data_IF_065899029250
#
_entry.id   IF_065899029250
#
_cell.length_a   1.000
_cell.length_b   1.000
_cell.length_c   1.000
_cell.angle_alpha   90.00
_cell.angle_beta   90.00
_cell.angle_gamma   90.00
#
_symmetry.space_group_name_H-M   'P 1'
#
loop_
_entity.id
_entity.type
_entity.pdbx_description
1 polymer ?
#
# COMPACT_ATOMS: atom_id res chain seq x y z
N UNK A 1 8.71 -8.60 -26.35
CA UNK A 1 7.41 -8.15 -25.92
C UNK A 1 7.28 -6.24 -26.16
N UNK A 2 6.68 -5.56 -27.17
CA UNK A 2 6.65 -4.22 -27.07
C UNK A 2 5.24 -3.76 -26.13
N UNK A 3 5.40 -3.31 -25.36
CA UNK A 3 3.94 -3.02 -24.57
C UNK A 3 3.36 -2.12 -25.32
N UNK A 4 2.06 -2.34 -25.84
CA UNK A 4 1.19 -1.60 -26.67
C UNK A 4 1.07 -0.64 -25.99
N UNK A 5 0.70 0.53 -27.59
CA UNK A 5 1.48 2.03 -26.70
C UNK A 5 -0.42 2.76 -25.42
N UNK A 6 0.05 3.18 -24.56
CA UNK A 6 -1.08 3.11 -23.47
C UNK A 6 -1.87 4.36 -24.64
N UNK A 7 -3.19 4.06 -23.90
CA UNK A 7 -4.22 5.25 -24.73
C UNK A 7 -4.00 6.65 -24.40
N UNK A 8 -3.47 7.30 -23.57
CA UNK A 8 -2.95 8.88 -22.78
C UNK A 8 -1.14 8.90 -23.67
N UNK A 9 -1.37 9.96 -23.76
CA UNK A 9 0.14 11.16 -23.37
C UNK A 9 0.76 11.02 -22.43
N UNK A 10 1.60 9.71 -21.92
CA UNK A 10 2.49 9.66 -20.84
C UNK A 10 2.99 10.85 -20.41
N UNK A 11 3.43 12.24 -21.22
CA UNK A 11 4.08 13.60 -21.22
C UNK A 11 3.40 14.69 -20.93
N UNK A 12 1.79 14.34 -21.06
CA UNK A 12 1.03 15.35 -20.70
C UNK A 12 0.04 14.73 -19.78
N UNK A 13 -0.04 14.03 -18.65
CA UNK A 13 -1.10 13.35 -17.83
C UNK A 13 -2.27 14.73 -16.75
N UNK A 14 -1.16 15.43 -16.68
CA UNK A 14 -1.68 16.71 -16.30
C UNK A 14 -1.97 17.90 -16.73
N UNK A 15 -3.08 18.70 -16.67
CA UNK A 15 -2.84 20.12 -17.27
C UNK A 15 -3.70 20.97 -15.90
N UNK A 16 -2.76 22.64 -16.24
CA UNK A 16 -3.18 23.62 -14.82
C UNK A 16 -4.88 23.97 -15.74
N UNK A 17 -5.67 24.27 -14.28
CA UNK A 17 -6.65 24.86 -14.55
C UNK A 17 -6.76 26.61 -14.91
N UNK A 18 -7.75 27.05 -15.82
CA UNK A 18 -7.61 28.36 -16.02
C UNK A 18 -8.16 28.77 -15.10
N UNK A 19 -7.09 29.84 -14.96
CA UNK A 19 -7.27 31.22 -13.49
C UNK A 19 -7.26 30.95 -12.44
N UNK A 20 -6.10 29.55 -12.21
CA UNK A 20 -5.91 28.79 -10.77
C UNK A 20 -4.67 29.40 -9.85
N UNK A 21 -4.16 30.10 -11.15
CA UNK A 21 -2.79 30.19 -10.70
C UNK A 21 -2.75 31.69 -10.11
N UNK A 22 -1.86 31.89 -8.96
CA UNK A 22 -1.76 32.51 -7.87
C UNK A 22 -0.18 33.19 -7.75
N UNK A 23 0.53 34.66 -7.40
CA UNK A 23 2.25 34.97 -7.40
C UNK A 23 2.21 34.04 -6.33
N UNK A 24 3.60 33.05 -6.12
CA UNK A 24 4.33 32.61 -5.87
C UNK A 24 3.97 31.08 -5.41
N UNK A 25 2.70 30.73 -6.43
CA UNK A 25 2.56 29.54 -6.49
C UNK A 25 2.22 28.83 -7.88
N UNK A 26 2.16 27.33 -8.49
CA UNK A 26 1.95 26.98 -9.30
C UNK A 26 -0.11 27.30 -9.43
N UNK A 27 -0.67 26.85 -10.58
CA UNK A 27 -2.25 26.58 -10.99
C UNK A 27 -2.65 25.29 -10.36
N UNK A 28 -3.71 24.67 -9.97
CA UNK A 28 -4.65 23.57 -9.68
C UNK A 28 -4.73 22.92 -10.72
N UNK A 29 -3.48 21.77 -10.89
CA UNK A 29 -3.39 20.55 -11.66
C UNK A 29 -4.53 19.77 -11.69
N UNK A 30 -5.22 19.12 -12.91
CA UNK A 30 -5.65 18.16 -12.93
C UNK A 30 -5.36 17.17 -14.28
N UNK A 31 -5.99 16.04 -14.01
CA UNK A 31 -5.80 14.42 -15.07
C UNK A 31 -6.20 15.21 -16.56
N UNK A 32 -5.74 15.38 -17.48
CA UNK A 32 -6.06 15.68 -18.78
C UNK A 32 -7.41 14.69 -18.58
N UNK A 33 -7.95 15.43 -19.46
CA UNK A 33 -9.60 15.09 -19.94
C UNK A 33 -10.47 14.67 -19.02
N UNK A 34 -9.85 15.20 -17.52
CA UNK A 34 -11.22 15.14 -16.04
C UNK A 34 -11.38 16.84 -15.89
N UNK A 35 -10.52 17.69 -16.98
CA UNK A 35 -10.28 18.92 -15.94
C UNK A 35 -11.50 19.98 -15.38
N UNK A 36 -13.12 19.14 -15.79
CA UNK A 36 -14.10 19.82 -14.94
C UNK A 36 -14.35 18.88 -14.06
N UNK A 37 -14.41 17.85 -13.54
CA UNK A 37 -14.97 16.39 -12.61
C UNK A 37 -13.67 16.04 -11.59
N UNK A 38 -13.85 15.52 -10.31
CA UNK A 38 -13.05 14.73 -9.95
C UNK A 38 -13.84 13.07 -10.22
N UNK A 39 -12.63 12.64 -10.42
CA UNK A 39 -13.29 10.70 -10.68
C UNK A 39 -12.71 10.25 -9.32
N UNK A 40 -14.52 9.69 -8.92
CA UNK A 40 -14.01 8.62 -7.50
C UNK A 40 -13.68 7.34 -7.74
N UNK A 41 -13.84 6.58 -8.71
CA UNK A 41 -13.69 5.32 -9.69
C UNK A 41 -13.33 5.20 -11.05
N UNK A 42 -13.22 4.19 -11.49
CA UNK A 42 -12.91 4.28 -13.11
C UNK A 42 -13.88 4.12 -13.89
N UNK A 43 -14.68 4.53 -14.39
CA UNK A 43 -15.71 4.79 -15.78
C UNK A 43 -15.68 3.07 -15.84
N UNK A 44 -14.34 2.90 -16.72
CA UNK A 44 -14.32 1.71 -17.52
C UNK A 44 -14.29 0.53 -16.91
N UNK A 45 -14.56 0.45 -15.39
CA UNK A 45 -14.29 -0.68 -14.30
C UNK A 45 -15.37 -0.48 -13.37
N UNK A 46 -16.68 0.28 -13.45
CA UNK A 46 -17.36 0.64 -12.14
C UNK A 46 -17.91 0.39 -11.10
N UNK A 47 -17.04 -1.41 -11.16
CA UNK A 47 -17.01 -2.39 -9.92
C UNK A 47 -15.88 -2.22 -8.82
N UNK A 48 -14.89 -1.50 -9.26
CA UNK A 48 -13.91 -1.09 -8.67
C UNK A 48 -14.02 0.27 -7.91
N UNK A 49 -14.30 0.03 -6.37
CA UNK A 49 -14.51 1.14 -5.69
C UNK A 49 -13.76 1.32 -4.40
N UNK A 50 -12.85 0.33 -4.30
CA UNK A 50 -11.91 0.18 -3.24
C UNK A 50 -10.54 -0.34 -3.96
N UNK A 51 -9.84 -0.02 -2.95
CA UNK A 51 -8.41 -0.75 -2.68
C UNK A 51 -8.63 -1.91 -3.03
N UNK A 52 -9.29 -2.76 -2.13
CA UNK A 52 -9.55 -4.30 -2.11
C UNK A 52 -9.84 -4.49 -3.01
N UNK A 53 -10.99 -3.69 -4.45
CA UNK A 53 -11.55 -4.38 -5.51
C UNK A 53 -10.54 -4.37 -6.41
N UNK A 54 -9.69 -3.31 -6.29
CA UNK A 54 -8.49 -2.72 -7.37
C UNK A 54 -7.12 -4.54 -6.84
N UNK A 55 -6.92 -4.55 -6.04
CA UNK A 55 -6.64 -5.63 -5.72
C UNK A 55 -6.43 -6.83 -6.36
N UNK A 56 -7.97 -7.32 -5.61
CA UNK A 56 -8.70 -8.43 -6.14
C UNK A 56 -8.49 -8.66 -7.74
N UNK A 57 -9.10 -7.67 -8.23
CA UNK A 57 -9.73 -7.54 -9.98
C UNK A 57 -7.71 -7.58 -10.38
N UNK A 58 -7.21 -7.19 -9.91
CA UNK A 58 -5.59 -7.45 -10.29
C UNK A 58 -4.86 -9.39 -10.60
N UNK A 59 -5.86 -9.70 -9.05
CA UNK A 59 -5.08 -10.96 -9.21
C UNK A 59 -6.04 -11.85 -10.51
N UNK A 60 -7.19 -11.23 -10.10
CA UNK A 60 -8.41 -12.53 -11.25
C UNK A 60 -7.87 -12.40 -12.63
N UNK A 61 -6.87 -10.81 -13.51
CA UNK A 61 -6.66 -10.25 -14.87
C UNK A 61 -5.53 -11.50 -15.01
N UNK A 62 -4.23 -11.75 -13.75
CA UNK A 62 -3.05 -12.77 -14.10
C UNK A 62 -2.62 -12.85 -13.04
N UNK A 63 -3.47 -14.11 -12.26
CA UNK A 63 -2.69 -14.58 -10.88
C UNK A 63 -1.64 -15.64 -11.07
N UNK A 64 -0.98 -15.69 -12.38
CA UNK A 64 0.10 -16.64 -12.58
C UNK A 64 1.35 -15.05 -12.79
N UNK A 65 1.24 -14.27 -12.60
CA UNK A 65 1.88 -12.70 -13.22
C UNK A 65 3.07 -12.44 -12.53
N UNK A 66 4.16 -12.53 -12.66
CA UNK A 66 4.79 -11.25 -11.70
C UNK A 66 4.51 -10.37 -11.12
N UNK A 67 4.35 -10.07 -9.49
CA UNK A 67 4.07 -9.14 -8.55
C UNK A 67 4.75 -8.63 -7.93
N UNK A 68 4.97 -8.93 -7.09
CA UNK A 68 6.49 -8.77 -5.95
C UNK A 68 8.14 -9.34 -6.52
N UNK A 69 8.86 -8.82 -6.88
CA UNK A 69 10.67 -9.03 -6.93
C UNK A 69 11.05 -8.33 -5.50
N UNK A 70 11.93 -9.51 -5.27
CA UNK A 70 13.30 -9.42 -4.79
C UNK A 70 14.33 -10.25 -5.16
N UNK A 71 15.36 -9.44 -4.28
CA UNK A 71 16.59 -9.42 -4.91
C UNK A 71 17.59 -10.44 -3.51
N UNK A 72 17.84 -11.43 -3.92
CA UNK A 72 18.47 -12.22 -2.73
C UNK A 72 19.46 -11.75 -2.30
N UNK A 73 19.95 -11.93 -0.73
CA UNK A 73 21.92 -11.18 -0.83
C UNK A 73 22.35 -12.61 -0.59
N UNK A 74 23.55 -12.87 -1.37
CA UNK A 74 24.24 -13.97 -1.22
C UNK A 74 25.44 -13.56 -0.16
N UNK A 75 25.90 -14.28 0.98
CA UNK A 75 26.76 -14.31 2.39
C UNK A 75 28.05 -14.12 1.87
N UNK A 76 28.19 -14.98 0.48
CA UNK A 76 29.28 -15.86 0.07
C UNK A 76 30.05 -14.80 -1.03
N UNK A 77 29.29 -14.52 -1.60
CA UNK A 77 29.66 -13.73 -2.73
C UNK A 77 29.80 -12.72 -2.52
N UNK A 78 28.69 -12.00 -1.33
CA UNK A 78 28.67 -10.21 -1.20
C UNK A 78 27.95 -9.17 -1.91
N UNK A 79 26.62 -10.04 -3.12
CA UNK A 79 26.26 -9.52 -4.22
C UNK A 79 25.13 -10.56 -4.02
N UNK A 80 24.39 -9.06 -4.89
CA UNK A 80 22.85 -9.61 -4.72
C UNK A 80 22.42 -10.78 -6.05
N UNK A 81 21.52 -11.40 -5.98
CA UNK A 81 21.34 -12.17 -7.40
C UNK A 81 20.10 -11.65 -8.20
N UNK A 82 19.37 -12.19 -8.85
CA UNK A 82 18.65 -11.88 -9.64
C UNK A 82 17.30 -12.10 -9.22
N UNK A 83 16.55 -11.25 -9.68
CA UNK A 83 15.05 -11.27 -9.08
C UNK A 83 14.51 -12.17 -9.04
N UNK A 84 14.14 -12.75 -7.91
CA UNK A 84 12.76 -13.72 -7.69
C UNK A 84 11.37 -13.36 -7.53
N UNK A 85 10.67 -13.75 -8.23
CA UNK A 85 9.07 -12.73 -8.20
C UNK A 85 8.33 -14.29 -7.56
N UNK A 86 7.53 -13.30 -6.91
CA UNK A 86 5.89 -13.71 -6.42
C UNK A 86 5.11 -13.58 -7.60
N UNK A 87 4.12 -14.20 -7.98
CA UNK A 87 2.83 -13.95 -8.81
C UNK A 87 1.83 -13.24 -8.14
N UNK A 88 0.59 -13.05 -8.37
CA UNK A 88 -0.49 -12.04 -7.89
C UNK A 88 -1.02 -13.53 -7.34
N UNK A 89 -1.20 -14.45 -7.36
CA UNK A 89 -1.75 -15.29 -6.57
C UNK A 89 -1.11 -15.72 -5.01
N UNK A 90 0.17 -15.93 -5.32
CA UNK A 90 0.60 -16.03 -4.18
C UNK A 90 1.33 -15.23 -3.14
N UNK A 91 1.26 -14.16 -3.83
CA UNK A 91 0.96 -12.17 -2.59
C UNK A 91 -0.54 -12.11 -2.19
N UNK A 92 -1.48 -12.81 -2.94
CA UNK A 92 -2.78 -13.10 -2.41
C UNK A 92 -2.94 -14.06 -1.17
N UNK A 93 -2.17 -14.87 -1.33
CA UNK A 93 -2.42 -16.18 -0.63
C UNK A 93 -1.61 -15.32 1.09
N UNK A 94 -0.39 -14.88 0.96
CA UNK A 94 -0.01 -14.31 1.86
C UNK A 94 -0.44 -13.54 2.71
N UNK A 95 -1.34 -12.40 1.64
CA UNK A 95 -2.04 -11.19 2.36
C UNK A 95 -2.95 -11.82 3.02
N UNK A 96 -3.75 -12.74 2.88
CA UNK A 96 -4.98 -13.18 3.29
C UNK A 96 -4.41 -14.25 4.48
N UNK A 97 -3.29 -14.94 4.82
CA UNK A 97 -2.52 -15.55 5.82
C UNK A 97 -2.27 -14.44 6.99
N UNK A 98 -1.36 -13.59 6.70
CA UNK A 98 -1.03 -12.29 7.32
C UNK A 98 -1.69 -11.64 7.96
N UNK A 99 -3.12 -11.19 7.43
CA UNK A 99 -3.97 -10.29 7.44
C UNK A 99 -5.33 -11.00 9.11
N UNK A 100 -5.14 -12.28 8.89
CA UNK A 100 -6.05 -13.53 9.54
C UNK A 100 -5.16 -13.61 10.57
N UNK A 101 -3.72 -14.18 10.52
CA UNK A 101 -3.05 -13.88 11.71
C UNK A 101 -2.70 -12.79 12.44
N UNK A 102 -2.90 -11.13 11.92
CA UNK A 102 -2.97 -10.07 12.34
C UNK A 102 -4.24 -9.89 13.53
N UNK A 103 -5.44 -10.12 12.84
CA UNK A 103 -6.36 -10.03 13.10
C UNK A 103 -6.93 -10.48 14.58
N UNK A 104 -6.17 -12.32 14.27
CA UNK A 104 -6.24 -13.13 15.77
C UNK A 104 -5.34 -12.45 16.24
N UNK A 105 -3.95 -11.66 16.24
CA UNK A 105 -2.93 -11.12 17.43
C UNK A 105 -3.41 -9.98 17.91
N UNK A 106 -4.20 -8.91 17.14
CA UNK A 106 -5.09 -8.03 17.89
C UNK A 106 -6.10 -8.69 18.39
N UNK A 107 -6.92 -9.46 18.78
CA UNK A 107 -7.79 -9.60 19.42
C UNK A 107 -7.58 -10.58 20.52
N UNK A 108 -6.44 -11.60 20.38
CA UNK A 108 -6.18 -12.01 21.67
C UNK A 108 -4.95 -11.57 22.83
N UNK A 109 -4.41 -10.63 22.28
CA UNK A 109 -3.11 -9.92 23.07
C UNK A 109 -3.26 -8.65 23.12
N UNK A 110 -3.89 -7.71 22.54
CA UNK A 110 -3.78 -6.06 22.79
C UNK A 110 -5.11 -6.13 24.46
N UNK A 111 -4.76 -5.37 24.98
CA UNK A 111 -5.60 -5.56 26.08
C UNK A 111 -6.50 -4.06 26.33
N UNK A 112 -7.39 -4.67 26.78
CA UNK A 112 -8.46 -2.83 27.34
C UNK A 112 -9.36 -2.49 25.91
N UNK A 113 -9.31 -3.52 24.98
CA UNK A 113 -10.01 -3.34 24.10
C UNK A 113 -11.46 -3.81 23.63
N UNK A 114 -12.33 -2.27 23.16
CA UNK A 114 -13.31 -3.01 22.84
C UNK A 114 -13.73 -3.70 21.73
N UNK A 115 -14.21 -5.02 22.11
CA UNK A 115 -14.63 -6.40 21.31
C UNK A 115 -15.70 -6.05 20.18
N UNK A 116 -16.69 -5.17 20.52
CA UNK A 116 -17.17 -4.82 19.30
C UNK A 116 -16.97 -4.84 17.94
N UNK A 117 -17.28 -5.22 16.80
CA UNK A 117 -17.04 -5.46 15.53
C UNK A 117 -16.72 -4.16 15.29
N UNK A 118 -17.35 -2.78 15.22
CA UNK A 118 -16.99 -1.41 15.11
C UNK A 118 -15.21 -1.00 15.68
N UNK A 119 -15.05 -1.16 17.16
CA UNK A 119 -13.78 -1.57 18.06
C UNK A 119 -12.40 -2.28 17.14
N UNK A 120 -13.02 -3.31 16.85
CA UNK A 120 -11.84 -4.34 15.74
C UNK A 120 -11.90 -3.58 14.06
N UNK A 121 -12.41 -2.98 13.88
CA UNK A 121 -12.03 -1.89 12.95
C UNK A 121 -11.33 -0.96 12.98
N UNK A 122 -10.39 -0.20 11.62
CA UNK A 122 -10.19 1.04 11.76
C UNK A 122 -9.10 1.00 12.61
N UNK A 123 -8.45 0.11 13.42
CA UNK A 123 -7.17 0.44 13.98
C UNK A 123 -6.24 0.62 13.56
N UNK A 124 -4.88 1.38 14.18
CA UNK A 124 -3.68 1.13 13.34
C UNK A 124 -2.49 0.21 13.86
N UNK A 125 -1.80 0.06 12.46
CA UNK A 125 -0.74 -0.77 12.44
C UNK A 125 0.27 -0.18 12.00
N UNK A 126 1.13 -0.28 12.79
CA UNK A 126 2.71 0.40 12.38
C UNK A 126 3.26 -0.63 11.80
N UNK A 127 3.90 0.11 10.63
CA UNK A 127 5.18 -0.28 10.05
C UNK A 127 6.27 -0.01 9.59
N UNK A 128 7.13 -0.58 10.40
CA UNK A 128 8.62 0.01 10.64
C UNK A 128 9.52 -1.22 9.66
N UNK A 129 9.61 -0.79 8.65
CA UNK A 129 10.49 -1.56 7.31
C UNK A 129 10.90 -0.76 6.20
N UNK A 130 12.16 -0.78 5.68
CA UNK A 130 12.57 -0.55 4.42
C UNK A 130 11.68 -1.33 3.55
N UNK A 131 11.47 -0.74 2.30
CA UNK A 131 10.72 -0.93 1.15
C UNK A 131 11.61 -2.36 0.93
N UNK A 132 10.05 -3.43 0.97
CA UNK A 132 10.79 -4.74 0.89
C UNK A 132 9.07 -5.28 0.45
N UNK A 133 8.95 -6.69 -0.16
CA UNK A 133 7.90 -7.42 -0.21
C UNK A 133 6.79 -7.80 0.71
N UNK A 134 7.41 -7.63 2.16
CA UNK A 134 6.90 -8.11 3.27
C UNK A 134 6.36 -6.95 3.94
N UNK A 135 6.79 -5.76 3.18
CA UNK A 135 6.00 -4.27 3.57
C UNK A 135 4.85 -3.79 2.97
N UNK A 136 4.92 -4.47 1.41
CA UNK A 136 3.68 -4.29 0.65
C UNK A 136 2.75 -5.13 0.66
N UNK A 137 2.98 -6.58 1.50
CA UNK A 137 2.62 -8.04 1.92
C UNK A 137 1.79 -7.27 3.09
N UNK A 138 2.22 -6.58 4.33
CA UNK A 138 1.44 -5.78 5.48
C UNK A 138 0.85 -5.27 5.26
N UNK A 139 0.98 -3.72 4.27
CA UNK A 139 0.23 -2.80 4.13
C UNK A 139 -1.13 -3.37 3.36
N UNK A 140 -1.40 -4.09 2.10
CA UNK A 140 -2.05 -4.61 1.39
C UNK A 140 -2.99 -5.61 2.50
N UNK A 141 -2.32 -6.00 3.46
CA UNK A 141 -3.46 -7.11 4.51
C UNK A 141 -4.14 -5.88 5.26
N UNK A 142 -3.41 -4.83 5.37
CA UNK A 142 -4.07 -3.38 6.22
C UNK A 142 -5.50 -3.41 5.70
N UNK A 143 -5.01 -2.75 4.35
CA UNK A 143 -6.33 -2.71 3.46
C UNK A 143 -7.47 -3.49 3.67
N UNK A 144 -7.02 -5.19 3.36
CA UNK A 144 -8.38 -5.66 3.27
C UNK A 144 -8.62 -6.59 4.10
N UNK A 145 -8.33 -5.89 5.56
CA UNK A 145 -8.91 -6.04 6.71
C UNK A 145 -9.23 -5.16 7.69
N UNK A 146 -9.72 -3.78 7.09
CA UNK A 146 -10.43 -2.25 7.44
C UNK A 146 -9.31 -2.13 8.75
N UNK A 147 -7.62 -2.15 8.27
CA UNK A 147 -6.38 -1.92 8.77
C UNK A 147 -6.00 -0.60 8.63
N UNK A 148 -5.43 0.53 9.43
CA UNK A 148 -5.02 1.72 9.09
C UNK A 148 -3.47 1.45 9.03
N UNK A 149 -3.14 1.56 7.79
CA UNK A 149 -1.53 1.02 8.05
C UNK A 149 -0.26 3.06 8.25
N UNK A 150 0.30 2.83 9.44
CA UNK A 150 1.09 4.22 9.65
C UNK A 150 2.48 3.57 9.53
N UNK A 151 3.35 4.36 8.35
CA UNK A 151 4.57 3.84 7.91
C UNK A 151 5.59 4.78 9.46
N UNK A 152 6.38 4.04 9.78
CA UNK A 152 7.58 4.58 10.50
C UNK A 152 8.58 4.15 9.79
N UNK A 153 9.82 5.58 10.16
CA UNK A 153 11.09 5.29 9.71
C UNK A 153 12.27 6.22 10.79
N UNK A 154 13.21 5.28 10.22
CA UNK A 154 14.65 5.42 11.37
C UNK A 154 15.24 6.90 11.07
N UNK A 155 15.20 7.59 9.64
CA UNK A 155 15.69 8.35 9.27
C UNK A 155 15.44 9.75 10.11
N UNK A 156 14.09 9.45 10.98
CA UNK A 156 13.95 11.08 11.73
C UNK A 156 13.98 10.83 13.36
N UNK A 157 15.00 9.96 13.64
CA UNK A 157 15.60 9.28 15.05
C UNK A 157 13.99 8.95 15.54
N UNK A 158 15.18 8.72 16.94
CA UNK A 158 13.75 7.08 17.91
C UNK A 158 12.65 8.04 18.10
N UNK A 159 13.01 9.70 18.69
CA UNK A 159 12.10 9.73 19.11
C UNK A 159 10.70 10.49 18.40
N UNK A 160 11.28 10.47 16.95
CA UNK A 160 10.10 10.37 15.74
C UNK A 160 9.26 8.91 15.92
N UNK A 161 10.11 7.93 16.22
CA UNK A 161 9.08 6.45 15.70
C UNK A 161 8.38 6.38 17.23
N UNK A 162 8.59 6.75 18.35
CA UNK A 162 8.10 7.17 19.80
C UNK A 162 6.72 7.87 19.19
N UNK A 163 7.46 8.84 19.00
CA UNK A 163 6.08 9.65 18.69
C UNK A 163 5.08 9.28 17.56
N UNK A 164 5.34 8.57 16.72
CA UNK A 164 4.30 8.02 15.67
C UNK A 164 3.75 7.56 16.00
N UNK A 165 4.22 5.85 16.79
CA UNK A 165 3.64 5.12 17.53
C UNK A 165 2.39 5.94 18.81
N UNK A 166 3.15 6.60 19.47
CA UNK A 166 2.04 7.06 20.60
C UNK A 166 1.17 7.82 19.93
N UNK A 167 1.02 9.04 18.81
CA UNK A 167 0.31 9.93 18.27
C UNK A 167 -0.61 9.51 17.41
N UNK A 168 -0.43 8.14 16.60
CA UNK A 168 -0.89 7.14 16.27
C UNK A 168 -1.81 5.87 16.94
N UNK A 169 -1.64 6.47 18.27
CA UNK A 169 -2.40 5.09 18.93
C UNK A 169 -2.32 3.74 18.28
N UNK A 170 -0.76 3.40 17.91
CA UNK A 170 -0.96 2.02 17.27
C UNK A 170 -0.99 0.64 18.33
N UNK A 171 -1.73 -0.08 18.27
CA UNK A 171 -1.51 -1.34 19.30
C UNK A 171 -0.62 -2.23 18.76
N UNK A 172 -0.02 -2.51 17.40
CA UNK A 172 0.47 -3.33 16.83
C UNK A 172 1.60 -3.13 15.49
N UNK A 173 3.09 -3.17 15.96
CA UNK A 173 4.05 -2.74 15.16
C UNK A 173 4.38 -4.03 14.62
N UNK A 174 4.90 -4.06 12.85
CA UNK A 174 5.23 -5.09 12.33
C UNK A 174 6.48 -4.03 12.32
N UNK A 175 7.88 -5.17 12.58
CA UNK A 175 9.20 -4.41 12.04
C UNK A 175 9.93 -5.34 11.42
N UNK A 176 10.76 -4.83 9.99
CA UNK A 176 12.20 -5.77 9.87
C UNK A 176 13.00 -6.07 11.11
N UNK A 177 13.32 -7.26 10.60
CA UNK A 177 14.50 -7.73 11.67
C UNK A 177 15.78 -7.50 11.04
N UNK A 178 16.90 -7.49 11.63
CA UNK A 178 18.20 -6.97 11.38
C UNK A 178 18.94 -7.89 10.70
#
# INVERSE_FOLDING_TARGET
MTTPPLPYDKDHQGVELPGTRRPGQTGIYRRRGFEDRLRSFPESRPHIRTVYDAFKHGVNLGPNNPMLGRRPWDPVTKTFGPYEWQTYQQVSDRVNQFGAGLAHIHNTHVQGLDTTEEAVQGWRLGLWSINRAEWTIASTAGVLYNVVSVGLYDSLGPEAVVYGITHSECPVVVCSGK
#
